data_IF_990542502456
#
_entry.id   IF_990542502456
#
_cell.length_a   1.000
_cell.length_b   1.000
_cell.length_c   1.000
_cell.angle_alpha   90.00
_cell.angle_beta   90.00
_cell.angle_gamma   90.00
#
_symmetry.space_group_name_H-M   'P 1'
#
loop_
_entity.id
_entity.type
_entity.pdbx_description
1 polymer ?
#
# COMPACT_ATOMS: atom_id res chain seq x y z
N UNK A 1 8.32 -1.05 16.88
CA UNK A 1 7.28 0.64 15.88
C UNK A 1 6.45 0.96 15.85
N UNK A 2 5.12 1.66 15.89
CA UNK A 2 3.86 1.65 15.72
C UNK A 2 3.75 2.77 14.76
N UNK A 3 4.31 2.87 13.20
CA UNK A 3 3.81 4.01 12.36
C UNK A 3 2.16 4.46 12.64
N UNK A 4 2.37 5.23 13.14
CA UNK A 4 0.93 6.26 12.88
C UNK A 4 1.12 6.66 11.34
N UNK A 5 0.60 6.46 10.19
CA UNK A 5 0.52 7.03 8.81
C UNK A 5 -0.85 7.60 9.65
N UNK A 6 -0.52 8.94 9.31
CA UNK A 6 -1.69 9.89 9.31
C UNK A 6 -2.41 10.15 7.93
N UNK A 7 -2.06 9.34 6.73
CA UNK A 7 -2.64 9.31 5.57
C UNK A 7 -4.05 9.02 5.47
N UNK A 8 -4.88 9.64 4.99
CA UNK A 8 -6.55 9.25 5.13
C UNK A 8 -6.61 8.21 4.47
N UNK A 9 -7.31 7.09 4.19
CA UNK A 9 -7.36 5.96 2.75
C UNK A 9 -8.35 6.42 2.22
N UNK A 10 -9.00 7.67 2.16
CA UNK A 10 -9.70 8.21 0.48
C UNK A 10 -8.53 8.58 -0.22
N UNK A 11 -7.26 8.84 0.04
CA UNK A 11 -5.86 9.24 -0.88
C UNK A 11 -5.35 8.29 -1.46
N UNK A 12 -5.35 6.60 -0.85
CA UNK A 12 -5.18 5.54 -1.33
C UNK A 12 -5.77 4.64 -1.99
N UNK A 13 -7.21 4.72 -1.68
CA UNK A 13 -8.17 3.85 -2.15
C UNK A 13 -8.41 4.27 -3.18
N UNK A 14 -8.64 3.10 -4.83
CA UNK A 14 -9.50 2.96 -5.65
C UNK A 14 -10.96 3.43 -5.75
N UNK A 15 -11.46 4.52 -5.83
CA UNK A 15 -12.84 5.11 -6.26
C UNK A 15 -14.30 3.77 -7.34
N UNK A 16 -14.82 3.45 -7.16
CA UNK A 16 -15.70 3.09 -7.48
C UNK A 16 -15.27 1.71 -7.74
N UNK A 17 -15.15 0.56 -7.23
CA UNK A 17 -15.06 -0.61 -6.90
C UNK A 17 -15.94 -1.57 -7.80
N UNK A 18 -15.60 -2.55 -8.55
CA UNK A 18 -16.16 -3.55 -9.10
C UNK A 18 -17.45 -3.89 -8.19
N UNK A 19 -18.92 -3.58 -8.37
CA UNK A 19 -19.91 -4.61 -7.51
C UNK A 19 -20.68 -5.01 -8.22
N UNK A 20 -21.36 -6.60 -7.81
CA UNK A 20 -22.39 -7.11 -8.57
C UNK A 20 -23.43 -7.65 -7.65
N UNK A 21 -24.45 -7.85 -8.21
CA UNK A 21 -25.85 -8.54 -7.31
C UNK A 21 -25.50 -9.97 -6.74
N UNK A 22 -25.92 -10.36 -5.10
CA UNK A 22 -25.41 -11.34 -4.41
C UNK A 22 -26.46 -12.48 -5.18
N UNK A 23 -27.50 -12.21 -6.18
CA UNK A 23 -28.40 -13.10 -7.13
C UNK A 23 -27.34 -13.41 -8.59
N UNK A 24 -26.56 -12.67 -8.87
CA UNK A 24 -26.34 -12.80 -9.98
C UNK A 24 -25.09 -14.23 -9.88
N UNK A 25 -24.52 -14.78 -10.76
CA UNK A 25 -23.63 -16.63 -10.69
C UNK A 25 -22.57 -15.82 -10.95
N UNK A 26 -21.56 -16.83 -10.52
CA UNK A 26 -20.11 -16.74 -10.17
C UNK A 26 -19.63 -16.55 -11.69
N UNK A 27 -19.99 -17.07 -12.73
CA UNK A 27 -19.93 -17.07 -14.16
C UNK A 27 -19.97 -15.23 -14.19
N UNK A 28 -20.56 -14.61 -13.93
CA UNK A 28 -20.94 -13.18 -14.08
C UNK A 28 -19.88 -12.49 -13.44
N UNK A 29 -19.58 -12.62 -12.22
CA UNK A 29 -18.77 -11.83 -11.05
C UNK A 29 -17.26 -12.55 -11.65
N UNK A 30 -17.10 -13.44 -12.57
CA UNK A 30 -15.53 -14.11 -13.04
C UNK A 30 -15.82 -13.02 -14.27
N UNK A 31 -16.92 -12.29 -15.07
CA UNK A 31 -16.48 -11.98 -16.22
C UNK A 31 -16.32 -10.72 -16.13
N UNK A 32 -17.12 -10.16 -14.98
CA UNK A 32 -17.18 -8.83 -14.14
C UNK A 32 -15.23 -8.72 -13.86
N UNK A 33 -14.92 -9.07 -13.60
CA UNK A 33 -13.55 -9.50 -12.76
C UNK A 33 -12.62 -9.16 -13.61
N UNK A 34 -12.46 -9.97 -14.83
CA UNK A 34 -11.84 -9.65 -16.36
C UNK A 34 -11.89 -8.53 -16.96
N UNK A 35 -13.51 -7.49 -17.00
CA UNK A 35 -14.04 -6.65 -18.19
C UNK A 35 -13.26 -5.74 -16.88
N UNK A 36 -13.17 -5.54 -15.75
CA UNK A 36 -12.58 -4.43 -14.81
C UNK A 36 -11.17 -4.47 -14.45
N UNK A 37 -10.85 -5.94 -15.00
CA UNK A 37 -8.96 -5.81 -14.55
C UNK A 37 -9.41 -5.75 -12.95
N UNK A 38 -10.06 -6.61 -11.65
CA UNK A 38 -9.65 -6.80 -11.10
C UNK A 38 -10.25 -8.21 -10.30
N UNK A 39 -9.49 -8.08 -9.09
CA UNK A 39 -9.78 -9.47 -8.25
C UNK A 39 -10.95 -10.18 -7.68
N UNK A 40 -11.73 -9.15 -7.52
CA UNK A 40 -13.12 -9.14 -6.49
C UNK A 40 -14.04 -8.51 -7.04
N UNK A 41 -15.02 -8.43 -6.89
CA UNK A 41 -16.56 -7.76 -6.69
C UNK A 41 -16.79 -7.84 -5.53
N UNK A 42 -17.33 -6.32 -4.86
CA UNK A 42 -18.31 -6.61 -4.05
C UNK A 42 -19.46 -7.02 -4.00
N UNK A 43 -20.54 -7.68 -3.11
CA UNK A 43 -21.76 -8.05 -3.59
C UNK A 43 -22.60 -7.26 -2.97
N UNK A 44 -23.82 -6.61 -3.85
CA UNK A 44 -24.66 -5.80 -3.06
C UNK A 44 -26.31 -6.50 -2.98
N UNK A 45 -27.10 -6.18 -2.07
CA UNK A 45 -28.12 -7.28 -1.47
C UNK A 45 -29.02 -5.53 -1.52
N UNK A 46 -30.22 -5.63 -2.50
CA UNK A 46 -31.02 -3.57 -2.97
C UNK A 46 -29.97 -3.13 -2.19
N UNK A 47 -29.09 -2.72 -3.45
CA UNK A 47 -28.22 -1.65 -3.47
C UNK A 47 -27.37 -1.56 -1.72
N UNK A 48 -27.27 -2.17 -1.24
CA UNK A 48 -26.40 -2.60 -0.01
C UNK A 48 -25.59 -3.24 0.16
N UNK A 49 -23.70 -2.82 0.42
CA UNK A 49 -23.13 -4.04 0.55
C UNK A 49 -23.30 -5.40 1.71
N UNK A 50 -23.55 -6.39 0.95
CA UNK A 50 -23.57 -7.31 1.82
C UNK A 50 -22.60 -8.41 2.05
N UNK A 51 -21.37 -8.27 0.59
CA UNK A 51 -20.20 -9.15 1.00
C UNK A 51 -19.31 -8.79 0.35
N UNK A 52 -17.98 -9.97 0.11
CA UNK A 52 -17.14 -9.61 -1.32
C UNK A 52 -17.05 -11.11 -2.04
N UNK A 53 -16.82 -10.96 -2.99
CA UNK A 53 -16.06 -12.57 -3.69
C UNK A 53 -14.98 -12.20 -4.58
N UNK A 54 -14.12 -13.24 -4.52
CA UNK A 54 -12.64 -12.88 -4.70
C UNK A 54 -12.35 -14.03 -6.12
N UNK A 55 -11.58 -14.15 -6.46
CA UNK A 55 -10.77 -15.32 -7.54
C UNK A 55 -10.32 -16.57 -6.40
N UNK A 56 -9.76 -16.21 -5.18
CA UNK A 56 -10.00 -17.47 -4.59
C UNK A 56 -11.06 -18.22 -4.08
N UNK A 57 -12.42 -17.25 -3.65
CA UNK A 57 -13.65 -17.56 -3.62
C UNK A 57 -14.17 -19.40 -4.73
N UNK A 58 -13.91 -18.04 -6.06
CA UNK A 58 -14.19 -18.84 -7.26
C UNK A 58 -13.41 -20.23 -7.33
N UNK A 59 -11.84 -19.99 -7.32
CA UNK A 59 -11.05 -21.22 -7.06
C UNK A 59 -11.24 -22.29 -6.16
N UNK A 60 -11.58 -21.66 -4.64
CA UNK A 60 -11.71 -22.59 -3.60
C UNK A 60 -13.06 -22.88 -3.05
N UNK A 61 -14.49 -22.39 -3.78
CA UNK A 61 -15.41 -22.97 -3.64
C UNK A 61 -16.17 -23.08 -4.59
N UNK A 62 -15.83 -23.26 -6.07
CA UNK A 62 -16.27 -23.15 -7.31
C UNK A 62 -15.70 -24.48 -7.86
N UNK A 63 -14.33 -23.78 -8.56
CA UNK A 63 -13.44 -24.64 -9.13
C UNK A 63 -12.85 -26.22 -8.40
N UNK A 64 -12.60 -25.89 -7.62
CA UNK A 64 -11.90 -27.13 -6.63
C UNK A 64 -12.72 -27.68 -6.02
N UNK A 65 -14.28 -27.49 -6.71
CA UNK A 65 -15.59 -28.87 -5.86
C UNK A 65 -16.10 -29.16 -7.01
N UNK A 66 -15.66 -28.82 -8.03
CA UNK A 66 -16.36 -29.12 -9.66
C UNK A 66 -17.85 -28.79 -9.81
N UNK A 67 -17.70 -27.03 -8.96
CA UNK A 67 -19.56 -26.63 -9.37
C UNK A 67 -19.48 -26.10 -10.44
N UNK A 68 -20.24 -25.96 -11.35
CA UNK A 68 -20.57 -25.06 -12.89
C UNK A 68 -20.42 -23.72 -12.00
N UNK A 69 -19.91 -22.72 -12.77
CA UNK A 69 -20.30 -21.21 -12.04
C UNK A 69 -21.16 -20.46 -12.54
N UNK A 70 -21.64 -21.23 -13.73
CA UNK A 70 -22.93 -20.52 -14.36
C UNK A 70 -24.29 -21.14 -13.32
N UNK A 71 -24.02 -22.22 -12.49
CA UNK A 71 -25.18 -22.60 -11.86
C UNK A 71 -25.20 -21.93 -10.08
N UNK A 72 -24.07 -21.91 -9.93
CA UNK A 72 -23.47 -21.12 -8.67
C UNK A 72 -24.00 -19.45 -8.03
N UNK A 73 -24.58 -19.33 -7.24
CA UNK A 73 -24.92 -17.36 -7.40
C UNK A 73 -24.11 -17.41 -6.37
N UNK A 74 -23.55 -15.87 -6.51
CA UNK A 74 -22.26 -15.57 -5.12
C UNK A 74 -22.85 -15.82 -3.95
N UNK A 75 -23.97 -15.22 -3.63
CA UNK A 75 -24.28 -15.13 -2.29
C UNK A 75 -23.77 -16.58 -1.57
N UNK A 76 -23.65 -17.02 -2.40
CA UNK A 76 -23.43 -18.77 -1.91
C UNK A 76 -21.77 -19.28 -1.72
N UNK A 77 -21.31 -18.36 -2.18
CA UNK A 77 -19.50 -18.44 -1.83
C UNK A 77 -18.72 -17.21 -1.15
N UNK A 78 -19.22 -16.09 -1.56
CA UNK A 78 -19.07 -14.95 -1.06
C UNK A 78 -18.33 -14.87 0.57
N UNK A 79 -17.85 -13.77 0.61
CA UNK A 79 -17.52 -13.79 1.94
C UNK A 79 -18.67 -12.84 2.55
N UNK A 80 -19.22 -13.10 3.93
CA UNK A 80 -20.03 -12.47 4.55
C UNK A 80 -20.48 -12.77 6.13
N UNK A 81 -20.20 -11.77 7.02
CA UNK A 81 -20.31 -9.75 6.49
C UNK A 81 -19.41 -9.66 5.83
N UNK A 82 -19.45 -8.52 5.04
CA UNK A 82 -18.60 -7.16 4.55
C UNK A 82 -17.45 -6.75 5.62
N UNK A 83 -16.72 -6.87 5.81
CA UNK A 83 -15.43 -6.01 6.68
C UNK A 83 -15.19 -5.14 5.90
N UNK A 84 -15.84 -3.81 6.05
CA UNK A 84 -15.32 -2.35 5.89
C UNK A 84 -14.51 -1.38 6.72
N UNK A 85 -13.68 -0.11 6.23
CA UNK A 85 -13.82 1.26 6.89
C UNK A 85 -14.30 1.82 6.10
N UNK A 86 -14.50 3.10 7.10
CA UNK A 86 -14.89 4.96 6.89
C UNK A 86 -13.37 4.96 6.07
N UNK A 87 -14.07 6.35 5.18
CA UNK A 87 -13.28 7.17 4.35
C UNK A 87 -12.23 8.42 4.80
N UNK A 88 -12.94 8.33 6.56
CA UNK A 88 -12.11 9.07 6.93
C UNK A 88 -10.78 8.41 7.67
N UNK A 89 -11.05 7.12 7.86
CA UNK A 89 -9.86 6.21 8.57
C UNK A 89 -8.55 6.34 7.96
N UNK A 90 -7.61 6.31 8.67
CA UNK A 90 -6.00 6.53 8.01
C UNK A 90 -5.61 4.97 7.47
N UNK A 91 -4.81 5.15 6.87
CA UNK A 91 -4.00 3.66 6.40
C UNK A 91 -3.53 2.84 7.20
N UNK A 92 -2.93 2.91 8.27
CA UNK A 92 -2.76 2.47 9.46
C UNK A 92 -3.94 2.05 10.17
N UNK A 93 -4.58 2.56 10.67
CA UNK A 93 -6.24 1.33 10.89
C UNK A 93 -6.57 0.59 10.24
N UNK A 94 -7.08 0.66 8.71
CA UNK A 94 -6.88 -0.07 7.35
C UNK A 94 -6.03 -1.23 7.69
N UNK A 95 -4.62 -1.26 7.61
CA UNK A 95 -3.84 -2.38 7.38
C UNK A 95 -4.19 -3.03 9.24
N UNK A 96 -4.28 -2.01 10.27
CA UNK A 96 -5.01 -3.06 11.32
C UNK A 96 -6.25 -4.26 11.30
N UNK A 97 -7.45 -3.22 10.77
CA UNK A 97 -7.88 -4.20 9.72
C UNK A 97 -7.85 -4.96 9.12
N UNK A 98 -6.90 -5.07 8.16
CA UNK A 98 -6.30 -5.96 7.57
C UNK A 98 -6.05 -7.30 8.01
N UNK A 99 -5.16 -7.38 9.21
CA UNK A 99 -4.22 -7.79 9.92
C UNK A 99 -5.32 -8.40 10.81
N UNK A 100 -6.44 -7.81 11.88
CA UNK A 100 -7.01 -8.39 12.36
C UNK A 100 -8.15 -9.17 11.87
N UNK A 101 -8.70 -9.44 10.40
CA UNK A 101 -9.16 -9.88 9.76
C UNK A 101 -9.04 -10.91 9.12
N UNK A 102 -7.91 -10.94 8.61
CA UNK A 102 -6.66 -11.36 7.47
C UNK A 102 -7.54 -11.39 6.07
N UNK A 103 -7.72 -10.72 6.31
CA UNK A 103 -8.49 -9.57 4.57
C UNK A 103 -7.50 -8.91 4.06
N UNK A 104 -6.86 -9.45 2.80
CA UNK A 104 -5.66 -8.77 2.25
C UNK A 104 -6.72 -6.99 0.84
N UNK A 105 -8.18 -6.79 0.86
CA UNK A 105 -8.56 -5.79 0.26
C UNK A 105 -10.04 -5.47 1.46
N UNK A 106 -9.88 -4.09 1.72
CA UNK A 106 -11.37 -3.71 2.24
C UNK A 106 -12.08 -2.53 1.67
N UNK A 107 -13.01 -2.84 1.50
CA UNK A 107 -13.91 -1.51 1.10
C UNK A 107 -13.72 -0.44 1.82
N UNK A 108 -14.02 0.68 1.05
CA UNK A 108 -14.38 2.02 2.21
C UNK A 108 -16.00 2.01 1.84
N UNK A 109 -16.57 2.71 3.11
CA UNK A 109 -17.85 3.14 3.19
C UNK A 109 -18.02 5.02 3.51
N UNK A 110 -18.59 5.81 2.78
CA UNK A 110 -19.28 6.74 3.51
C UNK A 110 -20.38 6.86 3.50
N UNK A 111 -21.63 6.92 4.33
CA UNK A 111 -22.66 7.41 4.47
C UNK A 111 -23.77 5.92 4.05
N UNK A 112 -22.81 4.33 4.72
CA UNK A 112 -23.35 3.26 4.10
C UNK A 112 -23.19 3.08 2.90
N UNK A 113 -23.23 3.95 1.86
CA UNK A 113 -22.62 3.48 0.96
C UNK A 113 -21.20 3.24 0.52
N UNK A 114 -20.62 1.87 -0.19
CA UNK A 114 -18.82 1.33 -1.04
C UNK A 114 -18.71 2.84 -1.76
N UNK A 115 -17.60 3.31 -1.32
CA UNK A 115 -16.99 4.39 -2.12
C UNK A 115 -15.75 4.44 -2.86
N UNK A 116 -14.92 3.48 -2.22
CA UNK A 116 -13.62 2.78 -2.83
C UNK A 116 -13.53 1.13 -2.23
N UNK A 117 -12.21 1.01 -2.60
CA UNK A 117 -11.48 -0.32 -2.46
C UNK A 117 -10.26 -0.37 -2.12
N UNK A 118 -9.76 -0.88 -1.06
CA UNK A 118 -8.23 -0.75 -0.94
C UNK A 118 -7.55 -2.21 -0.92
N UNK A 119 -6.66 -1.85 -1.52
CA UNK A 119 -6.01 -3.35 -1.50
C UNK A 119 -4.41 -3.21 -0.93
N UNK A 120 -3.57 -4.69 0.08
CA UNK A 120 -2.30 -4.38 0.47
C UNK A 120 -1.71 -3.85 -0.81
N UNK A 121 -1.66 -4.60 -2.19
CA UNK A 121 -0.89 -3.78 -2.76
C UNK A 121 -1.07 -2.02 -3.18
N UNK A 122 -2.11 -2.14 -2.88
CA UNK A 122 -1.95 -0.30 -3.27
C UNK A 122 -1.72 0.25 -1.84
N UNK A 123 -1.65 -0.45 -0.79
CA UNK A 123 -0.48 0.38 0.28
C UNK A 123 0.48 -0.43 0.13
N UNK A 124 1.27 -1.10 -0.12
CA UNK A 124 2.57 -1.33 -0.84
C UNK A 124 2.97 -0.45 -1.83
N UNK A 125 2.20 0.34 -2.84
CA UNK A 125 2.49 1.27 -3.52
C UNK A 125 2.95 2.25 -3.50
N UNK A 126 1.99 2.73 -1.59
CA UNK A 126 2.32 4.40 -1.74
C UNK A 126 4.01 4.02 -0.78
N UNK A 127 4.23 2.96 -0.86
CA UNK A 127 5.44 2.98 0.04
C UNK A 127 6.58 2.86 -0.31
N UNK A 128 6.42 2.22 -1.89
CA UNK A 128 7.58 2.56 -2.79
C UNK A 128 7.85 4.12 -3.47
N UNK A 129 6.97 4.60 -3.87
CA UNK A 129 7.00 6.22 -4.07
C UNK A 129 7.28 6.77 -3.15
N UNK A 130 7.33 6.47 -1.78
CA UNK A 130 7.94 7.48 -1.21
C UNK A 130 9.30 6.84 -0.52
N UNK A 131 9.93 5.74 -1.03
CA UNK A 131 11.26 5.46 -1.40
C UNK A 131 12.12 6.43 -2.14
N UNK A 132 11.53 6.56 -3.37
CA UNK A 132 11.70 7.49 -4.66
C UNK A 132 11.80 8.76 -4.02
N UNK A 133 10.94 9.40 -3.75
CA UNK A 133 11.26 10.77 -2.81
C UNK A 133 11.71 10.91 -1.39
N UNK A 134 12.06 10.05 -1.12
CA UNK A 134 13.00 9.89 0.20
C UNK A 134 14.30 9.79 -0.76
N UNK A 135 14.70 9.22 -1.78
CA UNK A 135 15.93 8.94 -2.47
C UNK A 135 16.43 10.46 -2.84
N UNK A 136 15.78 10.92 -3.46
CA UNK A 136 15.65 12.73 -4.16
C UNK A 136 16.04 13.53 -2.55
N UNK A 137 15.49 13.31 -1.79
CA UNK A 137 15.70 14.75 -0.72
C UNK A 137 16.50 13.87 -0.22
N UNK A 138 17.21 12.86 -0.16
CA UNK A 138 19.19 12.30 0.49
C UNK A 138 20.15 12.91 -0.52
N UNK A 139 19.67 13.29 -1.70
CA UNK A 139 20.29 14.02 -2.87
C UNK A 139 20.57 15.77 -2.38
N UNK A 140 19.11 16.07 -2.28
CA UNK A 140 19.33 17.41 -1.97
C UNK A 140 20.04 17.59 -0.27
N UNK A 141 20.06 16.88 0.20
CA UNK A 141 20.56 17.21 1.35
C UNK A 141 21.58 16.71 1.73
N UNK A 142 22.21 16.00 0.87
CA UNK A 142 23.90 15.73 0.63
C UNK A 142 24.17 17.16 0.52
N UNK A 143 24.15 17.70 1.91
CA UNK A 143 25.29 19.11 1.89
C UNK A 143 26.73 18.59 1.72
N UNK A 144 27.45 18.96 0.87
CA UNK A 144 28.93 18.79 0.67
C UNK A 144 29.57 17.68 1.17
N UNK A 145 30.13 16.87 0.68
CA UNK A 145 30.79 16.17 1.08
C UNK A 145 31.40 15.66 3.06
N UNK A 146 30.26 15.05 3.85
CA UNK A 146 30.65 14.49 4.76
C UNK A 146 31.05 13.05 4.62
N UNK A 147 32.36 12.70 4.17
CA UNK A 147 33.11 11.28 4.17
C UNK A 147 33.43 11.13 5.24
N UNK A 148 33.19 9.67 5.72
CA UNK A 148 33.54 9.29 6.95
C UNK A 148 34.46 8.19 6.38
N UNK A 149 35.87 8.47 6.99
CA UNK A 149 36.92 7.83 6.67
C UNK A 149 37.83 8.01 7.27
N UNK A 150 39.31 8.11 6.52
CA UNK A 150 40.95 8.42 7.22
C UNK A 150 40.98 9.60 6.70
N UNK A 151 41.48 11.34 7.42
CA UNK A 151 42.11 11.88 6.88
C UNK A 151 43.62 11.85 6.61
N UNK A 152 44.31 12.40 5.24
CA UNK A 152 45.12 12.37 4.68
C UNK A 152 46.06 13.08 5.60
N UNK A 153 45.93 13.89 6.60
CA UNK A 153 46.75 14.71 6.78
C UNK A 153 47.33 13.88 8.37
N UNK A 154 46.04 13.69 9.34
CA UNK A 154 46.61 13.53 10.58
C UNK A 154 46.32 12.05 10.91
N UNK A 155 45.78 11.20 9.59
CA UNK A 155 45.38 9.71 9.53
C UNK A 155 44.58 9.48 10.65
N UNK A 156 43.85 10.41 11.04
CA UNK A 156 42.58 9.61 12.51
C UNK A 156 41.21 9.32 11.71
N UNK A 157 40.59 8.84 11.79
CA UNK A 157 38.85 8.38 11.36
C UNK A 157 38.55 9.63 11.97
N UNK A 158 37.53 10.00 11.12
CA UNK A 158 36.35 11.51 10.74
C UNK A 158 35.58 10.93 10.50
N UNK A 159 34.38 11.43 10.81
CA UNK A 159 33.00 10.98 10.74
C UNK A 159 32.78 13.12 9.68
N UNK A 160 33.80 13.51 9.59
CA UNK A 160 33.66 14.64 8.82
C UNK A 160 34.46 15.41 8.33
N UNK A 161 34.71 14.08 7.09
CA UNK A 161 35.90 14.41 6.16
C UNK A 161 35.61 15.69 4.52
N UNK A 162 36.28 16.87 4.42
CA UNK A 162 35.98 17.16 3.16
C UNK A 162 37.06 17.10 2.24
N UNK A 163 36.27 17.57 0.92
CA UNK A 163 37.85 17.57 -0.01
C UNK A 163 38.37 19.03 0.19
N UNK A 164 39.40 19.44 0.22
CA UNK A 164 40.38 20.06 -0.06
C UNK A 164 41.23 20.34 -1.09
N UNK A 165 41.47 20.67 -1.72
CA UNK A 165 42.42 20.83 -2.90
C UNK A 165 43.02 18.88 -3.40
N UNK A 166 41.63 18.31 -3.39
CA UNK A 166 41.92 16.94 -3.57
C UNK A 166 42.12 15.76 -2.52
N UNK A 167 42.67 16.62 -1.41
CA UNK A 167 43.03 15.72 -0.24
C UNK A 167 41.43 15.46 0.81
N UNK A 168 41.20 14.84 1.55
CA UNK A 168 39.89 14.62 2.64
C UNK A 168 40.74 14.93 3.45
N UNK A 169 40.28 15.93 3.91
CA UNK A 169 40.45 16.85 5.04
C UNK A 169 39.48 16.52 6.38
N UNK A 170 39.97 16.23 7.60
CA UNK A 170 39.00 16.59 8.73
C UNK A 170 38.35 17.72 9.86
N UNK A 171 37.99 18.18 10.07
CA UNK A 171 37.15 19.61 10.78
C UNK A 171 38.64 20.58 10.83
N UNK A 172 39.40 19.64 11.85
CA UNK A 172 40.53 19.82 12.62
C UNK A 172 41.54 20.58 11.84
N UNK A 173 42.04 19.82 10.90
CA UNK A 173 43.08 19.96 10.06
C UNK A 173 43.05 21.20 9.03
N UNK A 174 41.32 21.34 8.71
CA UNK A 174 40.84 22.31 7.83
C UNK A 174 40.79 23.20 8.38
N UNK A 175 40.99 23.67 9.51
CA UNK A 175 40.79 25.03 10.47
C UNK A 175 42.22 25.86 10.44
N UNK A 176 43.47 24.61 10.05
CA UNK A 176 44.92 25.51 10.30
C UNK A 176 45.33 25.60 8.46
N UNK A 177 44.31 25.62 7.51
CA UNK A 177 44.79 26.00 6.27
C UNK A 177 44.31 27.33 5.59
N UNK A 178 43.33 27.70 6.89
CA UNK A 178 42.50 29.35 6.46
C UNK A 178 43.87 30.42 7.05
N UNK A 179 44.46 31.41 5.87
CA UNK A 179 45.61 32.31 6.58
C UNK A 179 44.46 33.84 6.78
N UNK A 180 45.35 33.99 8.07
CA UNK A 180 44.62 35.19 8.40
C UNK A 180 44.37 36.12 7.39
#
# INVERSE_FOLDING_TARGET
MRFETRIPIREVMKFRPATIPVDATVALAAQKMCQEEVGSCIALHNSKPAGIITEQDINCKVVAKDRKPGEVLVREVMSTPLITADADRTVGDVVDIMVKHKVRRVPIVENGFVTGIVTVRDILAVSQEMNEIMSNLIEINRYDDIITGICDECECMSDDLRSVDGRMLCGGCRAEEEPL
#
